data_IF_572294688663
#
_entry.id   IF_572294688663
#
_cell.length_a   1.000
_cell.length_b   1.000
_cell.length_c   1.000
_cell.angle_alpha   90.00
_cell.angle_beta   90.00
_cell.angle_gamma   90.00
#
_symmetry.space_group_name_H-M   'P 1'
#
loop_
_entity.id
_entity.type
_entity.pdbx_description
1 polymer ?
#
# COMPACT_ATOMS: atom_id res chain seq x y z
N UNK A 1 -20.84 -12.80 7.77
CA UNK A 1 -19.53 -13.41 7.62
C UNK A 1 -18.93 -13.11 6.22
N UNK A 2 -19.96 -13.38 5.36
CA UNK A 2 -20.08 -13.06 3.65
C UNK A 2 -19.85 -11.28 3.43
N UNK A 3 -20.39 -10.66 4.31
CA UNK A 3 -19.94 -8.84 3.84
C UNK A 3 -18.50 -8.85 4.53
N UNK A 4 -18.21 -9.45 5.25
CA UNK A 4 -16.86 -9.53 5.67
C UNK A 4 -15.93 -9.76 4.58
N UNK A 5 -16.14 -10.72 4.28
CA UNK A 5 -15.46 -11.50 3.63
C UNK A 5 -15.23 -10.47 2.07
N UNK A 6 -15.97 -10.07 1.24
CA UNK A 6 -16.48 -9.40 0.43
C UNK A 6 -16.12 -7.81 0.45
N UNK A 7 -16.11 -7.33 1.96
CA UNK A 7 -15.17 -5.95 2.01
C UNK A 7 -14.14 -6.32 2.06
N UNK A 8 -13.12 -7.44 2.57
CA UNK A 8 -11.76 -7.84 2.75
C UNK A 8 -11.52 -7.78 1.03
N UNK A 9 -12.05 -8.33 0.48
CA UNK A 9 -11.56 -8.92 -1.08
C UNK A 9 -11.96 -7.01 -1.89
N UNK A 10 -13.11 -6.81 -1.84
CA UNK A 10 -12.99 -5.38 -2.30
C UNK A 10 -11.94 -4.39 -2.36
N UNK A 11 -11.88 -4.05 -0.55
CA UNK A 11 -10.46 -3.46 -0.17
C UNK A 11 -9.32 -3.87 -0.69
N UNK A 12 -9.33 -5.22 -0.91
CA UNK A 12 -7.42 -5.45 -0.97
C UNK A 12 -7.25 -5.01 -2.97
N UNK A 13 -8.49 -5.54 -3.70
CA UNK A 13 -8.17 -5.20 -5.62
C UNK A 13 -8.15 -3.36 -5.18
N UNK A 14 -9.34 -2.98 -4.64
CA UNK A 14 -9.09 -1.93 -4.92
C UNK A 14 -7.56 -1.31 -4.29
N UNK A 15 -7.34 -1.81 -3.23
CA UNK A 15 -5.93 -1.27 -2.79
C UNK A 15 -4.87 -1.28 -3.83
N UNK A 16 -4.81 -2.96 -4.87
CA UNK A 16 -3.98 -2.69 -5.88
C UNK A 16 -3.96 -1.97 -7.10
N UNK A 17 -5.72 -2.01 -7.55
CA UNK A 17 -5.69 -1.20 -8.44
C UNK A 17 -5.44 0.28 -8.29
N UNK A 18 -5.82 1.01 -7.22
CA UNK A 18 -4.92 2.42 -6.53
C UNK A 18 -3.55 2.45 -6.36
N UNK A 19 -2.84 1.51 -5.92
CA UNK A 19 -1.35 1.47 -6.31
C UNK A 19 -0.85 1.22 -7.08
N UNK A 20 -1.19 0.03 -7.90
CA UNK A 20 -0.60 0.16 -9.00
C UNK A 20 -0.84 1.45 -10.22
N UNK A 21 -2.38 2.15 -10.38
CA UNK A 21 -2.70 2.93 -10.99
C UNK A 21 -2.06 4.09 -10.52
N UNK A 22 -1.63 4.75 -9.45
CA UNK A 22 -0.61 5.70 -9.14
C UNK A 22 0.47 5.42 -9.62
N UNK A 23 1.39 4.27 -9.26
CA UNK A 23 2.54 4.35 -9.54
C UNK A 23 2.68 4.01 -11.17
N UNK A 24 1.89 4.17 -12.51
CA UNK A 24 1.36 4.22 -13.33
C UNK A 24 1.25 5.99 -13.95
N UNK A 25 0.35 6.73 -13.12
CA UNK A 25 0.30 7.98 -13.38
C UNK A 25 1.52 8.93 -12.83
N UNK A 26 2.19 8.29 -11.79
CA UNK A 26 2.65 9.23 -11.42
C UNK A 26 4.36 8.88 -11.93
N UNK A 27 4.54 7.52 -12.54
CA UNK A 27 5.60 7.88 -13.80
C UNK A 27 5.61 8.38 -14.95
N UNK A 28 4.39 8.64 -15.38
CA UNK A 28 3.99 9.52 -16.25
C UNK A 28 4.09 10.94 -16.59
N UNK A 29 4.02 11.25 -15.28
CA UNK A 29 3.84 13.01 -15.44
C UNK A 29 5.39 13.53 -14.75
N UNK A 30 5.86 12.32 -13.66
CA UNK A 30 7.02 12.97 -12.74
C UNK A 30 8.28 11.56 -13.34
N UNK A 31 8.68 12.24 -14.40
CA UNK A 31 9.79 10.83 -14.98
C UNK A 31 11.41 10.63 -14.13
N UNK A 32 11.84 11.80 -13.36
CA UNK A 32 12.53 10.91 -12.48
C UNK A 32 11.66 10.18 -11.30
N UNK A 33 10.77 10.28 -11.06
CA UNK A 33 9.88 9.17 -10.14
C UNK A 33 9.45 7.50 -10.80
N UNK A 34 9.26 7.90 -12.51
CA UNK A 34 9.56 6.69 -13.50
C UNK A 34 10.52 6.37 -13.52
N UNK A 35 11.99 6.52 -13.35
CA UNK A 35 13.04 5.96 -13.78
C UNK A 35 13.40 5.30 -12.75
N UNK A 36 13.13 6.17 -11.57
CA UNK A 36 13.42 5.06 -9.92
C UNK A 36 12.90 4.04 -10.06
N UNK A 37 11.46 4.06 -10.28
CA UNK A 37 10.39 2.94 -10.49
C UNK A 37 10.64 1.74 -11.19
N UNK A 38 11.22 1.77 -12.52
CA UNK A 38 11.94 0.99 -13.05
C UNK A 38 13.21 0.49 -12.95
N UNK A 39 13.85 1.10 -12.02
CA UNK A 39 15.04 0.63 -11.55
C UNK A 39 15.01 -0.52 -10.60
N UNK A 40 13.69 0.39 -9.56
CA UNK A 40 13.53 -0.63 -8.23
C UNK A 40 13.41 -1.65 -8.70
N UNK A 41 12.12 -1.99 -10.17
CA UNK A 41 11.73 -3.17 -10.26
C UNK A 41 12.51 -4.19 -11.00
N UNK A 42 13.66 -3.36 -11.80
CA UNK A 42 14.71 -4.27 -12.87
C UNK A 42 15.70 -5.08 -11.38
N UNK A 43 15.94 -4.07 -10.17
CA UNK A 43 16.45 -5.05 -8.99
C UNK A 43 15.51 -5.62 -8.03
N UNK A 44 14.34 -5.79 -8.29
CA UNK A 44 13.69 -6.84 -7.76
C UNK A 44 13.96 -8.13 -8.65
N UNK A 45 13.81 -8.04 -10.06
CA UNK A 45 14.02 -8.84 -11.30
C UNK A 45 14.70 -9.83 -11.62
N UNK A 46 15.65 -8.78 -11.97
CA UNK A 46 17.12 -9.23 -12.52
C UNK A 46 18.38 -8.79 -11.76
N UNK A 47 17.99 -8.58 -10.26
CA UNK A 47 19.14 -7.86 -9.07
C UNK A 47 19.95 -7.40 -9.75
N UNK A 48 19.59 -5.96 -10.44
CA UNK A 48 19.96 -4.97 -10.94
C UNK A 48 20.20 -3.88 -9.94
N UNK A 49 21.67 -3.55 -9.88
CA UNK A 49 22.13 -2.27 -8.91
C UNK A 49 21.02 -1.39 -8.87
N UNK A 50 20.88 -0.97 -7.10
CA UNK A 50 19.48 0.32 -7.05
C UNK A 50 20.07 0.63 -5.75
N UNK A 51 19.63 2.22 -5.89
CA UNK A 51 20.17 3.08 -4.87
C UNK A 51 19.04 3.77 -4.58
N UNK A 52 18.03 3.83 -3.73
CA UNK A 52 16.83 4.48 -3.74
C UNK A 52 16.99 6.02 -2.88
N UNK A 53 16.61 6.53 -3.86
CA UNK A 53 16.46 8.18 -3.46
C UNK A 53 15.04 8.45 -2.57
N UNK A 54 15.82 9.61 -1.68
CA UNK A 54 15.23 9.62 -0.25
C UNK A 54 13.59 10.46 -1.00
N UNK A 55 13.16 10.95 -1.84
CA UNK A 55 12.06 11.31 -2.43
C UNK A 55 11.39 10.59 -3.27
N UNK A 56 11.72 9.27 -3.67
CA UNK A 56 10.95 8.40 -4.21
C UNK A 56 10.35 7.64 -2.92
N UNK A 57 11.28 7.38 -1.98
CA UNK A 57 11.17 6.29 -0.38
C UNK A 57 10.11 7.49 -0.16
N UNK A 58 10.16 8.51 0.30
CA UNK A 58 9.00 9.13 0.38
C UNK A 58 7.82 9.60 -0.01
N UNK A 59 7.60 9.36 -1.31
CA UNK A 59 6.59 9.29 -2.11
C UNK A 59 5.47 8.10 -2.19
N UNK A 60 6.48 6.90 -2.11
CA UNK A 60 6.00 5.83 -1.55
C UNK A 60 5.35 5.49 -0.48
N UNK A 61 5.90 6.03 1.02
CA UNK A 61 5.44 5.97 1.97
C UNK A 61 3.82 6.84 1.98
N UNK A 62 3.65 8.20 1.06
CA UNK A 62 2.59 8.94 0.75
C UNK A 62 1.97 8.20 0.63
N UNK A 63 1.87 7.69 -0.58
CA UNK A 63 0.84 6.00 -1.47
C UNK A 63 0.40 5.41 -0.24
N UNK A 64 1.94 5.03 0.06
CA UNK A 64 0.97 3.86 1.05
C UNK A 64 0.19 4.29 2.28
N UNK A 65 0.49 5.32 2.73
CA UNK A 65 -0.74 5.77 3.66
C UNK A 65 -2.02 6.22 3.26
N UNK A 66 -2.39 6.69 1.72
CA UNK A 66 -3.54 7.49 0.94
C UNK A 66 -4.19 6.06 0.60
N UNK A 67 -3.49 5.19 -0.28
CA UNK A 67 -3.94 3.97 -0.84
C UNK A 67 -4.65 2.64 0.42
N UNK A 68 -3.86 2.96 1.13
CA UNK A 68 -4.04 2.16 2.67
C UNK A 68 -5.87 2.58 3.03
N UNK A 69 -5.52 3.86 3.27
CA UNK A 69 -7.35 4.39 3.88
C UNK A 69 -8.50 4.14 3.04
N UNK A 70 -7.77 4.60 1.61
CA UNK A 70 -8.99 4.30 0.82
C UNK A 70 -9.49 2.80 0.68
N UNK A 71 -8.42 1.50 0.56
CA UNK A 71 -8.90 0.65 0.72
C UNK A 71 -9.48 0.44 1.97
N UNK A 72 -9.46 0.55 3.09
CA UNK A 72 -10.15 0.33 4.43
C UNK A 72 -11.15 0.81 4.71
N UNK A 73 -11.25 2.46 4.17
CA UNK A 73 -12.59 2.50 3.69
C UNK A 73 -14.25 1.83 2.58
N UNK A 74 -13.18 1.66 1.71
CA UNK A 74 -14.05 0.74 0.60
C UNK A 74 -14.40 -1.00 1.45
N UNK A 75 -13.27 -1.41 2.23
CA UNK A 75 -13.64 -2.63 2.65
C UNK A 75 -14.99 -1.90 3.67
N UNK A 76 -14.88 -1.14 4.58
CA UNK A 76 -15.88 -0.98 5.28
C UNK A 76 -17.45 -0.74 4.82
N UNK A 77 -17.46 0.25 3.27
CA UNK A 77 -18.76 0.42 2.61
C UNK A 77 -19.22 -0.68 2.52
N UNK A 78 -18.51 -1.78 2.20
CA UNK A 78 -19.03 -2.86 1.17
C UNK A 78 -19.15 -4.53 2.38
N UNK A 79 -18.48 -4.00 3.66
CA UNK A 79 -18.81 -4.75 4.30
C UNK A 79 -20.21 -4.29 5.28
N UNK A 80 -21.00 -3.21 5.02
CA UNK A 80 -21.70 -2.57 6.07
C UNK A 80 -21.73 -2.06 7.06
N UNK A 81 -20.51 -1.23 7.20
CA UNK A 81 -19.70 -0.49 8.13
C UNK A 81 -19.16 -1.22 9.23
N UNK A 82 -19.30 -2.78 9.19
CA UNK A 82 -18.41 -3.83 10.01
C UNK A 82 -16.62 -3.30 9.93
N UNK A 83 -16.60 -2.86 11.68
CA UNK A 83 -15.09 -2.74 11.84
C UNK A 83 -13.85 -3.83 11.46
N UNK A 84 -14.63 -4.84 11.74
CA UNK A 84 -13.91 -6.15 11.61
C UNK A 84 -13.19 -6.10 10.35
N UNK A 85 -13.85 -6.15 9.03
CA UNK A 85 -13.62 -5.87 7.34
C UNK A 85 -12.44 -5.12 7.45
N UNK A 86 -12.20 -3.67 7.39
CA UNK A 86 -10.66 -2.50 7.69
C UNK A 86 -9.69 -3.33 8.46
N UNK A 87 -10.02 -3.59 9.64
CA UNK A 87 -9.19 -4.70 10.53
C UNK A 87 -8.52 -6.07 9.97
N UNK A 88 -8.99 -6.96 9.33
CA UNK A 88 -8.78 -8.08 8.76
C UNK A 88 -7.43 -7.44 7.30
N UNK A 89 -8.31 -6.70 6.42
CA UNK A 89 -7.51 -5.17 5.68
C UNK A 89 -6.21 -5.63 6.03
N UNK A 90 -6.13 -4.72 7.12
CA UNK A 90 -5.23 -3.81 7.01
C UNK A 90 -4.12 -5.13 8.03
N UNK A 91 -4.32 -5.97 8.54
CA UNK A 91 -3.38 -7.27 8.61
C UNK A 91 -2.92 -8.04 7.34
N UNK A 92 -3.27 -8.33 6.33
CA UNK A 92 -3.20 -8.36 5.01
C UNK A 92 -2.27 -7.78 4.49
N UNK A 93 -2.78 -6.16 4.28
CA UNK A 93 -1.69 -5.29 4.29
C UNK A 93 -0.65 -5.37 4.57
N UNK A 94 -0.74 -5.60 5.98
CA UNK A 94 0.76 -5.84 6.87
C UNK A 94 1.49 -6.95 6.48
N UNK A 95 0.86 -7.60 5.96
CA UNK A 95 1.82 -9.09 5.46
C UNK A 95 2.15 -8.29 4.44
N UNK A 96 1.41 -8.41 3.18
CA UNK A 96 2.05 -7.81 2.11
C UNK A 96 3.03 -7.14 2.10
N UNK A 97 3.12 -5.87 2.66
CA UNK A 97 3.99 -4.58 3.27
C UNK A 97 5.13 -5.42 3.74
N UNK A 98 5.33 -6.37 4.60
CA UNK A 98 6.10 -7.12 5.53
C UNK A 98 7.02 -8.26 4.16
N UNK A 99 6.01 -9.03 3.50
CA UNK A 99 6.51 -9.26 2.13
C UNK A 99 7.80 -8.92 1.10
N UNK A 100 7.18 -7.52 1.04
CA UNK A 100 7.51 -6.64 0.40
C UNK A 100 9.17 -6.06 0.86
N UNK A 101 9.22 -5.66 1.88
CA UNK A 101 10.56 -5.67 2.99
C UNK A 101 11.08 -6.19 2.78
N UNK A 102 11.00 -7.83 3.25
CA UNK A 102 11.64 -9.26 3.14
C UNK A 102 12.62 -9.10 1.42
N UNK A 103 11.67 -9.09 0.46
CA UNK A 103 12.12 -9.25 -0.89
C UNK A 103 13.06 -7.74 -1.31
N UNK A 104 13.05 -6.79 -0.90
CA UNK A 104 13.89 -5.38 -0.80
C UNK A 104 14.91 -4.96 -0.05
N UNK A 105 14.68 -5.84 1.20
CA UNK A 105 15.08 -5.67 2.18
C UNK A 105 16.84 -5.33 1.98
N UNK A 106 17.98 -5.44 1.08
CA UNK A 106 19.20 -5.25 0.62
C UNK A 106 19.06 -4.12 -0.05
N UNK A 107 18.03 -3.33 -1.14
CA UNK A 107 17.81 -2.23 -2.21
C UNK A 107 17.44 -0.96 -1.12
N UNK A 108 16.75 -0.99 -0.09
CA UNK A 108 16.09 0.11 0.40
C UNK A 108 16.18 0.41 1.91
N UNK A 109 16.76 1.25 2.46
CA UNK A 109 17.09 1.79 3.85
C UNK A 109 16.13 1.24 4.70
N UNK A 110 16.44 0.60 5.90
CA UNK A 110 15.73 0.02 6.83
C UNK A 110 14.59 0.72 7.38
N UNK A 111 15.06 2.03 7.98
CA UNK A 111 13.56 3.40 8.34
C UNK A 111 12.64 3.15 7.54
N UNK A 112 12.38 3.10 5.57
CA UNK A 112 11.74 2.79 4.99
C UNK A 112 11.16 1.87 5.19
N UNK A 113 11.38 0.31 5.52
CA UNK A 113 10.54 -0.47 6.03
C UNK A 113 9.55 -0.66 6.69
N UNK A 114 10.67 0.30 7.94
CA UNK A 114 9.84 -0.26 9.65
C UNK A 114 8.52 1.08 8.64
N UNK A 115 8.74 2.04 8.59
CA UNK A 115 8.14 2.96 8.17
C UNK A 115 6.71 2.76 7.22
N UNK A 116 7.50 2.10 6.39
CA UNK A 116 6.01 1.69 4.87
C UNK A 116 5.44 0.72 5.90
N UNK A 117 5.71 -0.24 6.85
CA UNK A 117 4.76 -1.60 6.91
C UNK A 117 4.02 -0.68 7.79
N UNK A 118 4.43 -0.45 8.72
CA UNK A 118 3.98 0.96 10.34
C UNK A 118 2.66 1.34 9.96
N UNK A 119 2.24 1.68 8.43
CA UNK A 119 1.33 2.55 8.56
C UNK A 119 0.39 2.04 7.62
N UNK A 120 0.34 0.92 7.07
CA UNK A 120 -0.57 0.14 6.17
C UNK A 120 -1.59 -0.21 7.62
N UNK A 121 -1.70 -1.05 8.16
CA UNK A 121 -2.55 -1.33 9.40
C UNK A 121 -3.38 -0.17 9.94
N UNK A 122 -3.08 0.76 10.61
CA UNK A 122 -3.27 2.02 11.11
C UNK A 122 -4.48 2.66 10.07
N UNK A 123 -3.57 3.11 8.65
CA UNK A 123 -4.03 3.57 7.86
C UNK A 123 -5.68 2.88 7.45
N UNK A 124 -5.44 1.62 7.55
CA UNK A 124 -6.48 0.58 6.72
C UNK A 124 -7.57 1.14 7.84
N UNK A 125 -7.61 0.98 9.09
CA UNK A 125 -8.52 1.14 10.28
C UNK A 125 -8.94 2.30 9.80
N UNK A 126 -8.09 3.34 9.90
CA UNK A 126 -8.78 4.61 9.89
C UNK A 126 -9.55 4.90 8.74
N UNK A 127 -9.07 4.38 7.64
CA UNK A 127 -10.02 4.64 6.17
C UNK A 127 -11.33 3.92 6.61
N UNK A 128 -11.77 2.61 7.14
CA UNK A 128 -12.49 2.21 7.53
C UNK A 128 -13.48 2.81 8.48
N UNK A 129 -12.81 3.55 9.71
CA UNK A 129 -13.88 4.71 10.24
C UNK A 129 -14.35 6.09 10.00
N UNK A 130 -13.64 5.95 8.30
CA UNK A 130 -15.05 7.07 7.73
C UNK A 130 -16.08 7.05 7.65
N UNK A 131 -15.89 5.90 6.78
CA UNK A 131 -17.64 5.18 7.07
C UNK A 131 -18.66 4.97 8.26
N UNK A 132 -18.11 4.63 9.31
CA UNK A 132 -18.81 3.80 10.05
C UNK A 132 -19.16 5.22 11.35
N UNK A 133 -18.74 6.52 10.86
CA UNK A 133 -19.42 7.66 11.56
C UNK A 133 -19.96 8.24 10.36
N UNK A 134 -20.64 7.61 9.71
CA UNK A 134 -21.38 8.40 8.47
C UNK A 134 -23.21 7.15 8.24
#
# INVERSE_FOLDING_TARGET
MLRIIFGVISGFFGWAIVWFGSEIVLSAIWPAFGAQQSAFQAAIENEAPFSGETSFLLTQIVLATVVSAIAGFLAAIVAGANKRAPLVLGFLLLAMGLLKAFMSWPLVPVWHHFVFTAILLPMAILGGKLKSNR
#
